data_IF_379448286934
#
_entry.id   IF_379448286934
#
_cell.length_a   1.000
_cell.length_b   1.000
_cell.length_c   1.000
_cell.angle_alpha   90.00
_cell.angle_beta   90.00
_cell.angle_gamma   90.00
#
_symmetry.space_group_name_H-M   'P 1'
#
loop_
_entity.id
_entity.type
_entity.pdbx_description
1 polymer ?
#
# COMPACT_ATOMS: atom_id res chain seq x y z
N UNK A 1 45.43 -31.82 14.39
CA UNK A 1 44.05 -31.75 14.68
C UNK A 1 43.08 -30.96 13.63
N UNK A 2 42.58 -31.83 13.08
CA UNK A 2 41.41 -31.50 11.95
C UNK A 2 40.59 -30.51 12.94
N UNK A 3 40.21 -29.33 12.69
CA UNK A 3 39.14 -28.48 12.82
C UNK A 3 37.85 -28.96 12.31
N UNK A 4 37.40 -29.95 13.17
CA UNK A 4 35.82 -30.37 12.21
C UNK A 4 34.61 -29.06 11.70
N UNK A 5 34.36 -28.90 10.11
CA UNK A 5 34.15 -28.22 9.59
C UNK A 5 32.84 -27.70 10.21
N UNK A 6 32.40 -26.54 9.34
CA UNK A 6 31.30 -25.89 9.65
C UNK A 6 30.03 -26.86 8.45
N UNK A 7 29.26 -27.36 9.53
CA UNK A 7 27.98 -28.26 8.83
C UNK A 7 26.88 -27.36 8.64
N UNK A 8 27.18 -25.97 9.47
CA UNK A 8 25.53 -25.46 9.87
C UNK A 8 25.24 -24.51 9.41
N UNK A 9 26.53 -24.07 8.24
CA UNK A 9 26.26 -22.93 7.17
C UNK A 9 25.77 -23.08 6.17
N UNK A 10 25.63 -24.27 5.39
CA UNK A 10 25.68 -25.08 3.90
C UNK A 10 24.04 -25.61 3.66
N UNK A 11 23.23 -25.60 5.27
CA UNK A 11 21.94 -26.06 4.88
C UNK A 11 21.05 -24.75 4.98
N UNK A 12 21.59 -23.67 5.72
CA UNK A 12 21.01 -22.44 6.24
C UNK A 12 20.54 -22.07 4.52
N UNK A 13 21.35 -21.97 3.44
CA UNK A 13 21.08 -21.46 2.29
C UNK A 13 20.26 -22.36 1.35
N UNK A 14 18.88 -22.76 1.73
CA UNK A 14 18.17 -23.65 1.22
C UNK A 14 17.71 -22.38 -0.05
N UNK A 15 17.71 -22.56 -1.15
CA UNK A 15 17.26 -21.19 -1.91
C UNK A 15 15.48 -21.46 -2.07
N UNK A 16 15.01 -22.62 -1.56
CA UNK A 16 13.44 -22.35 -1.15
C UNK A 16 13.35 -21.48 -0.11
N UNK A 17 14.37 -21.51 0.89
CA UNK A 17 13.88 -20.12 2.12
C UNK A 17 14.06 -19.28 1.69
N UNK A 18 14.70 -18.56 0.67
CA UNK A 18 15.23 -17.08 0.35
C UNK A 18 14.02 -16.75 -0.50
N UNK A 19 13.47 -17.60 -1.21
CA UNK A 19 12.51 -17.46 -1.99
C UNK A 19 10.58 -17.02 -1.06
N UNK A 20 10.38 -18.00 -0.18
CA UNK A 20 9.37 -18.15 1.09
C UNK A 20 9.59 -16.58 1.21
N UNK A 21 10.93 -16.20 1.82
CA UNK A 21 10.97 -14.71 2.05
C UNK A 21 10.33 -13.44 1.42
N UNK A 22 10.93 -13.97 0.35
CA UNK A 22 10.85 -13.06 -0.93
C UNK A 22 8.98 -12.76 -1.68
N UNK A 23 8.71 -14.24 -1.09
CA UNK A 23 7.04 -13.93 -1.55
C UNK A 23 6.33 -13.64 -0.39
N UNK A 24 6.52 -13.82 1.21
CA UNK A 24 6.19 -13.16 2.37
C UNK A 24 6.06 -12.02 2.43
N UNK A 25 7.49 -10.68 1.53
CA UNK A 25 7.52 -9.58 1.99
C UNK A 25 6.58 -8.66 0.47
N UNK A 26 6.27 -9.70 -0.66
CA UNK A 26 5.89 -9.29 -1.89
C UNK A 26 4.35 -8.93 -1.28
N UNK A 27 3.51 -10.22 -0.34
CA UNK A 27 2.50 -10.53 -0.21
C UNK A 27 2.03 -9.47 0.93
N UNK A 28 2.90 -8.85 2.08
CA UNK A 28 2.73 -7.94 2.62
C UNK A 28 2.70 -6.81 2.54
N UNK A 29 3.33 -6.34 1.31
CA UNK A 29 3.24 -5.37 0.65
C UNK A 29 2.15 -5.15 -0.27
N UNK A 30 1.26 -6.29 -0.71
CA UNK A 30 0.12 -6.32 -1.09
C UNK A 30 -0.82 -6.10 -0.50
N UNK A 31 -0.87 -6.96 0.54
CA UNK A 31 -2.30 -6.68 2.10
C UNK A 31 -1.94 -5.35 2.59
N UNK A 32 -0.95 -4.36 3.11
CA UNK A 32 -0.17 -3.13 2.84
C UNK A 32 -1.19 -2.34 2.05
N UNK A 33 -0.99 -2.49 0.88
CA UNK A 33 -0.98 -1.53 0.05
C UNK A 33 -2.63 -1.45 -0.27
N UNK A 34 -3.50 -2.93 -0.35
CA UNK A 34 -4.65 -2.97 -0.15
C UNK A 34 -5.56 -1.72 1.23
N UNK A 35 -4.73 -2.26 2.18
CA UNK A 35 -5.31 -1.91 3.61
C UNK A 35 -5.04 -0.09 3.83
N UNK A 36 -4.20 0.22 2.57
CA UNK A 36 -3.85 1.62 2.63
C UNK A 36 -4.78 2.44 1.65
N UNK A 37 -5.00 1.55 0.65
CA UNK A 37 -6.23 2.12 -0.40
C UNK A 37 -7.98 2.16 0.34
N UNK A 38 -8.44 1.55 0.85
CA UNK A 38 -9.27 0.87 2.03
C UNK A 38 -9.26 2.02 2.89
N UNK A 39 -8.46 2.58 3.68
CA UNK A 39 -8.19 3.82 4.60
C UNK A 39 -8.24 5.25 3.72
N UNK A 40 -7.82 5.39 2.42
CA UNK A 40 -7.73 6.22 1.72
C UNK A 40 -9.21 6.58 0.89
N UNK A 41 -9.91 5.49 0.73
CA UNK A 41 -11.16 5.73 0.40
C UNK A 41 -12.35 5.77 1.16
N UNK A 42 -11.72 6.01 2.39
CA UNK A 42 -12.45 6.89 3.57
C UNK A 42 -12.44 7.89 3.34
N UNK A 43 -10.99 8.51 3.57
CA UNK A 43 -11.01 10.03 3.67
C UNK A 43 -11.30 10.84 2.30
N UNK A 44 -11.43 10.03 1.10
CA UNK A 44 -11.95 10.71 -0.11
C UNK A 44 -12.99 10.82 0.05
N UNK A 45 -14.08 10.11 0.46
CA UNK A 45 -15.76 9.78 0.83
C UNK A 45 -15.93 11.16 1.43
N UNK A 46 -15.19 11.13 2.57
CA UNK A 46 -15.39 12.57 3.87
C UNK A 46 -15.32 13.54 3.26
N UNK A 47 -13.97 13.85 2.22
CA UNK A 47 -13.79 15.10 1.48
C UNK A 47 -14.50 15.38 0.54
N UNK A 48 -15.07 14.46 -0.60
CA UNK A 48 -16.29 14.69 -1.33
C UNK A 48 -17.33 15.37 -0.36
N UNK A 49 -17.85 14.97 0.68
CA UNK A 49 -18.86 15.53 1.04
C UNK A 49 -18.76 16.46 1.77
N UNK A 50 -17.70 17.14 2.44
CA UNK A 50 -17.02 18.55 2.54
C UNK A 50 -17.45 19.03 1.26
N UNK A 51 -16.69 18.98 0.34
CA UNK A 51 -16.82 19.93 -1.63
C UNK A 51 -18.28 19.97 -1.67
N UNK A 52 -19.17 18.70 -1.09
CA UNK A 52 -20.48 19.02 -1.52
C UNK A 52 -21.28 19.52 -0.62
N UNK A 53 -20.99 20.05 0.78
CA UNK A 53 -21.30 20.65 1.87
C UNK A 53 -21.24 21.77 1.40
N UNK A 54 -20.33 22.75 0.85
CA UNK A 54 -19.52 24.02 0.44
C UNK A 54 -20.44 24.46 -0.64
N UNK A 55 -20.14 23.10 -2.06
CA UNK A 55 -20.69 23.21 -2.96
C UNK A 55 -22.38 24.26 -2.78
N UNK A 56 -23.19 22.99 -1.90
CA UNK A 56 -24.79 23.39 -1.83
C UNK A 56 -25.01 24.67 -0.95
N UNK A 57 -24.19 25.34 0.01
CA UNK A 57 -24.41 26.67 1.00
C UNK A 57 -23.59 27.99 0.42
N UNK A 58 -22.81 27.62 -0.88
CA UNK A 58 -22.02 28.78 -1.51
C UNK A 58 -22.37 29.21 -2.79
N UNK A 59 -22.59 27.93 -3.74
CA UNK A 59 -22.79 28.38 -4.55
C UNK A 59 -25.08 28.29 -4.87
N UNK A 60 -25.39 29.40 -5.05
CA UNK A 60 -26.86 29.39 -5.25
C UNK A 60 -27.34 28.57 -6.36
N UNK A 61 -26.75 28.56 -7.34
CA UNK A 61 -27.08 27.68 -8.52
C UNK A 61 -26.85 26.47 -8.75
N UNK A 62 -26.32 25.92 -7.72
CA UNK A 62 -25.96 24.06 -8.00
C UNK A 62 -26.91 23.46 -7.83
N UNK A 63 -27.25 22.49 -8.41
CA UNK A 63 -28.13 21.56 -8.28
C UNK A 63 -28.08 20.77 -7.41
N UNK A 64 -28.69 20.23 -6.62
CA UNK A 64 -28.29 19.76 -5.15
C UNK A 64 -27.87 17.96 -5.57
N UNK A 65 -26.94 17.98 -6.20
CA UNK A 65 -25.98 16.56 -6.15
C UNK A 65 -25.43 15.87 -4.98
N UNK A 66 -26.14 14.47 -4.89
CA UNK A 66 -25.38 13.57 -3.87
C UNK A 66 -24.50 13.73 -3.57
N UNK A 67 -23.91 13.39 -2.62
CA UNK A 67 -22.12 12.84 -2.51
C UNK A 67 -21.70 11.87 -3.17
N UNK A 68 -23.01 10.79 -3.58
CA UNK A 68 -23.01 9.51 -4.14
C UNK A 68 -22.83 9.89 -5.92
N UNK A 69 -23.22 10.67 -5.84
CA UNK A 69 -22.94 11.43 -7.62
C UNK A 69 -22.27 11.85 -8.09
N UNK A 70 -21.55 12.92 -7.17
CA UNK A 70 -20.57 13.36 -6.99
C UNK A 70 -19.22 12.34 -7.09
N UNK A 71 -19.31 11.49 -6.27
CA UNK A 71 -18.07 10.25 -5.91
C UNK A 71 -18.54 9.44 -6.90
N UNK A 72 -19.27 9.46 -8.13
CA UNK A 72 -19.47 8.50 -9.71
C UNK A 72 -18.96 9.24 -11.07
N UNK A 73 -18.87 11.21 -10.66
CA UNK A 73 -17.94 11.59 -11.42
C UNK A 73 -16.84 10.88 -12.05
N UNK A 74 -16.77 11.21 -13.55
CA UNK A 74 -15.52 10.38 -14.05
C UNK A 74 -14.04 10.77 -13.87
N UNK A 75 -14.71 11.98 -13.54
CA UNK A 75 -13.26 12.70 -13.07
C UNK A 75 -12.81 12.46 -11.38
N UNK A 76 -13.71 12.32 -10.61
CA UNK A 76 -13.74 12.15 -9.78
C UNK A 76 -12.90 10.82 -9.65
N UNK A 77 -13.74 9.78 -10.28
CA UNK A 77 -13.41 7.94 -10.67
C UNK A 77 -11.51 8.64 -10.94
N UNK A 78 -11.08 9.33 -12.15
CA UNK A 78 -10.06 9.34 -12.54
C UNK A 78 -8.68 9.27 -11.18
N UNK A 79 -9.39 10.61 -10.26
CA UNK A 79 -8.19 11.47 -9.87
C UNK A 79 -8.18 10.04 -7.84
N UNK A 80 -9.25 9.45 -8.10
CA UNK A 80 -9.43 8.07 -6.83
C UNK A 80 -8.48 6.97 -7.51
N UNK A 81 -8.62 6.70 -8.98
CA UNK A 81 -7.65 5.52 -9.22
C UNK A 81 -5.96 6.23 -9.32
N UNK A 82 -6.06 7.46 -9.64
CA UNK A 82 -4.17 8.00 -9.85
C UNK A 82 -4.21 8.24 -8.44
N UNK A 83 -5.07 8.49 -7.67
CA UNK A 83 -4.00 9.04 -6.03
C UNK A 83 -3.97 7.25 -5.84
N UNK A 84 -4.78 6.03 -5.93
CA UNK A 84 -4.73 4.84 -5.09
C UNK A 84 -3.37 4.02 -6.19
N UNK A 85 -3.31 4.39 -7.56
CA UNK A 85 -1.97 3.44 -8.22
C UNK A 85 -0.65 4.43 -7.89
N UNK A 86 -0.56 5.58 -7.03
CA UNK A 86 0.11 6.78 -6.06
C UNK A 86 0.77 5.81 -5.12
N UNK A 87 0.05 5.66 -4.41
CA UNK A 87 -0.62 4.80 -3.12
C UNK A 87 0.40 3.61 -3.01
N UNK A 88 0.02 2.84 -3.98
CA UNK A 88 0.56 1.17 -4.68
C UNK A 88 1.94 1.63 -4.68
N UNK A 89 2.01 2.44 -5.81
CA UNK A 89 3.75 2.69 -6.24
C UNK A 89 4.43 2.72 -5.18
N UNK A 90 3.98 4.05 -4.10
CA UNK A 90 4.91 4.37 -2.89
C UNK A 90 5.26 2.72 -2.11
N UNK A 91 4.19 1.88 -1.49
CA UNK A 91 4.39 0.90 -1.49
C UNK A 91 5.40 0.21 -1.45
N UNK A 92 5.33 -0.31 -2.99
CA UNK A 92 6.07 -1.49 -3.38
C UNK A 92 7.58 -0.68 -3.29
N UNK A 93 7.63 0.67 -3.43
CA UNK A 93 9.35 2.00 -3.35
C UNK A 93 9.64 1.44 -1.94
N UNK A 94 8.65 1.50 -1.13
CA UNK A 94 9.55 1.31 0.35
C UNK A 94 10.05 0.24 0.41
N UNK A 95 11.26 0.75 0.94
CA UNK A 95 12.12 -0.65 1.54
C UNK A 95 11.39 -1.73 2.85
N UNK A 96 10.46 -1.29 2.90
CA UNK A 96 9.43 -2.02 3.90
C UNK A 96 9.82 -3.87 3.83
N UNK A 97 10.69 -4.44 4.89
CA UNK A 97 10.82 -5.79 4.86
C UNK A 97 12.54 -6.07 4.51
N UNK A 98 13.27 -5.21 3.97
CA UNK A 98 14.98 -5.30 3.71
C UNK A 98 15.46 -5.28 5.06
N UNK A 99 15.17 -4.23 6.04
CA UNK A 99 16.30 -4.19 6.90
C UNK A 99 16.34 -5.33 7.89
N UNK A 100 15.51 -6.59 7.80
CA UNK A 100 15.75 -7.69 8.28
C UNK A 100 16.84 -8.86 7.87
N UNK A 101 17.16 -8.48 6.14
CA UNK A 101 18.56 -9.19 5.91
C UNK A 101 19.58 -8.51 6.53
N UNK A 102 19.53 -6.89 6.96
CA UNK A 102 20.90 -6.51 7.20
C UNK A 102 21.10 -7.17 8.70
N UNK A 103 20.20 -7.40 9.72
CA UNK A 103 20.48 -7.88 10.77
C UNK A 103 20.86 -9.17 10.98
N UNK A 104 20.46 -10.32 10.09
CA UNK A 104 20.42 -11.59 10.21
C UNK A 104 22.00 -11.65 9.54
N UNK A 105 22.69 -11.26 9.09
CA UNK A 105 23.73 -11.22 8.38
C UNK A 105 24.93 -11.07 9.24
N UNK A 106 24.79 -10.61 10.25
CA UNK A 106 25.61 -9.80 11.25
C UNK A 106 25.93 -10.79 12.47
N UNK A 107 25.29 -11.88 12.70
CA UNK A 107 25.19 -13.48 13.48
C UNK A 107 26.00 -14.38 13.10
#
# INVERSE_FOLDING_TARGET
MARRRHLGSVYTMYPAKSLSIWFGTRLYKLIAAFVCCAVFAGIYYVFIGVVNFNKNNFLHDSPKTTAMEMFKSELSLWIFFLACAAIVFWIFRTRIGERRKAENNIR
#
